data_IF_011811231953
#
_entry.id   IF_011811231953
#
_cell.length_a   1.000
_cell.length_b   1.000
_cell.length_c   1.000
_cell.angle_alpha   90.00
_cell.angle_beta   90.00
_cell.angle_gamma   90.00
#
_symmetry.space_group_name_H-M   'P 1'
#
loop_
_entity.id
_entity.type
_entity.pdbx_description
1 polymer ?
#
# COMPACT_ATOMS: atom_id res chain seq x y z
N UNK A 1 -7.58 24.87 3.59
CA UNK A 1 -8.61 23.27 3.79
C UNK A 1 -8.65 23.67 5.50
N UNK A 2 -9.72 23.24 6.22
CA UNK A 2 -10.16 23.15 7.39
C UNK A 2 -9.46 21.86 8.38
N UNK A 3 -8.65 22.24 9.46
CA UNK A 3 -8.08 21.28 10.14
C UNK A 3 -8.94 19.83 10.42
N UNK A 4 -9.23 18.58 10.54
CA UNK A 4 -10.05 18.04 11.25
C UNK A 4 -9.99 17.61 12.74
N UNK A 5 -8.17 17.40 12.79
CA UNK A 5 -8.12 17.91 14.16
C UNK A 5 -7.22 19.25 14.72
N UNK A 6 -7.62 20.28 15.48
CA UNK A 6 -7.60 21.35 15.91
C UNK A 6 -6.46 21.28 17.02
N UNK A 7 -5.41 20.11 16.99
CA UNK A 7 -4.47 19.29 17.83
C UNK A 7 -3.74 18.90 17.70
N UNK A 8 -2.08 18.89 18.33
CA UNK A 8 -0.74 18.00 17.59
C UNK A 8 -1.51 16.63 17.67
N UNK A 9 -1.75 15.69 18.40
CA UNK A 9 -2.40 14.83 19.23
C UNK A 9 -3.84 14.19 19.27
N UNK A 10 -3.86 13.30 18.75
CA UNK A 10 -5.45 12.59 18.67
C UNK A 10 -5.48 11.23 19.73
N UNK A 11 -6.16 11.40 20.74
CA UNK A 11 -7.13 9.80 21.42
C UNK A 11 -8.20 9.46 20.86
N UNK A 12 -8.49 7.97 20.94
CA UNK A 12 -9.70 7.34 20.53
C UNK A 12 -10.96 8.42 21.23
N UNK A 13 -11.00 8.94 21.93
CA UNK A 13 -12.51 9.56 22.19
C UNK A 13 -12.64 11.09 21.00
N UNK A 14 -11.87 11.72 20.47
CA UNK A 14 -11.37 12.32 19.01
C UNK A 14 -12.54 11.30 17.80
N UNK A 15 -12.27 9.96 17.85
CA UNK A 15 -12.75 9.44 16.78
C UNK A 15 -13.85 8.48 17.33
N UNK A 16 -14.11 8.34 18.12
CA UNK A 16 -15.02 7.70 18.59
C UNK A 16 -16.46 7.46 17.86
N UNK A 17 -16.55 8.63 17.01
CA UNK A 17 -18.18 8.67 16.16
C UNK A 17 -17.80 8.74 15.00
N UNK A 18 -15.95 8.21 14.92
CA UNK A 18 -15.80 7.61 13.34
C UNK A 18 -16.19 5.76 13.30
N UNK A 19 -16.22 5.09 12.02
CA UNK A 19 -16.20 4.10 12.23
C UNK A 19 -14.74 3.29 11.86
N UNK A 20 -14.67 2.38 12.98
CA UNK A 20 -13.70 1.77 12.54
C UNK A 20 -13.53 0.86 11.48
N UNK A 21 -11.96 0.88 10.38
CA UNK A 21 -12.33 0.35 8.98
C UNK A 21 -11.14 -0.64 9.17
N UNK A 22 -10.01 -0.52 10.22
CA UNK A 22 -9.11 -1.47 10.40
C UNK A 22 -8.54 -1.25 12.15
N UNK A 23 -8.13 -2.66 12.26
CA UNK A 23 -7.54 -2.28 13.02
C UNK A 23 -6.09 -3.21 13.21
N UNK A 24 -4.79 -3.13 13.37
CA UNK A 24 -3.78 -3.31 13.33
C UNK A 24 -2.44 -3.11 14.12
N UNK A 25 -1.36 -3.88 13.55
CA UNK A 25 -0.69 -3.72 15.16
C UNK A 25 -0.43 -2.37 15.44
N UNK A 26 0.43 -1.07 14.55
CA UNK A 26 0.99 -0.10 14.64
C UNK A 26 -0.57 0.93 15.16
N UNK A 27 -1.32 0.46 14.88
CA UNK A 27 -2.79 1.99 15.07
C UNK A 27 -3.98 1.08 14.33
N UNK A 28 -5.00 2.14 14.78
CA UNK A 28 -6.47 1.89 14.41
C UNK A 28 -6.64 2.86 13.07
N UNK A 29 -7.20 2.47 12.21
CA UNK A 29 -7.72 3.08 11.00
C UNK A 29 -9.58 3.28 11.05
N UNK A 30 -9.65 5.10 10.83
CA UNK A 30 -10.93 5.48 11.37
C UNK A 30 -11.75 6.28 10.15
N UNK A 31 -12.83 5.89 9.41
CA UNK A 31 -13.23 6.40 8.64
C UNK A 31 -13.73 8.19 8.69
N UNK A 32 -13.46 9.25 8.11
CA UNK A 32 -13.89 10.72 8.63
C UNK A 32 -14.99 11.12 7.74
N UNK A 33 -14.55 10.68 6.63
CA UNK A 33 -15.70 11.06 4.82
C UNK A 33 -16.01 9.62 4.25
N UNK A 34 -16.47 10.06 3.10
CA UNK A 34 -17.00 9.11 2.03
C UNK A 34 -15.17 8.53 1.12
N UNK A 35 -14.50 9.78 1.51
CA UNK A 35 -12.82 10.17 0.49
C UNK A 35 -11.49 10.40 1.63
N UNK A 36 -12.08 10.02 3.07
CA UNK A 36 -11.06 10.29 3.92
C UNK A 36 -11.21 9.34 4.92
N UNK A 37 -9.81 8.94 5.68
CA UNK A 37 -9.49 8.15 6.66
C UNK A 37 -8.10 9.16 7.68
N UNK A 38 -8.63 8.37 8.98
CA UNK A 38 -7.30 8.38 9.59
C UNK A 38 -6.97 7.48 10.57
N UNK A 39 -5.60 7.33 10.12
CA UNK A 39 -4.85 6.08 11.02
C UNK A 39 -4.39 7.01 12.10
N UNK A 40 -4.71 6.65 13.61
CA UNK A 40 -4.21 6.87 14.67
C UNK A 40 -2.76 5.44 14.69
N UNK A 41 -1.76 6.23 15.00
CA UNK A 41 -0.73 4.85 15.74
C UNK A 41 -0.37 5.28 17.13
N UNK A 42 -0.07 3.86 17.44
CA UNK A 42 0.50 3.28 18.70
C UNK A 42 1.71 4.20 19.51
N UNK A 43 2.49 3.90 18.25
CA UNK A 43 3.97 4.78 17.94
C UNK A 43 4.04 6.11 17.46
N UNK A 44 4.79 7.17 17.97
CA UNK A 44 4.78 7.86 16.91
C UNK A 44 6.06 7.95 16.27
N UNK A 45 6.91 6.68 16.21
CA UNK A 45 8.08 6.42 15.78
C UNK A 45 7.53 5.81 14.32
N UNK A 46 6.59 4.75 14.75
CA UNK A 46 5.61 4.58 13.74
C UNK A 46 5.23 5.28 12.46
N UNK A 47 4.75 6.23 13.03
CA UNK A 47 3.78 7.21 12.16
C UNK A 47 5.23 7.97 11.68
N UNK A 48 6.39 8.56 12.08
CA UNK A 48 6.83 9.87 11.42
C UNK A 48 7.38 8.32 10.16
N UNK A 49 7.57 7.38 9.96
CA UNK A 49 8.44 6.66 9.21
C UNK A 49 7.27 6.51 8.27
N UNK A 50 6.21 5.99 8.38
CA UNK A 50 4.69 6.35 7.48
C UNK A 50 4.65 7.58 6.65
N UNK A 51 4.25 8.56 7.99
CA UNK A 51 4.62 9.61 7.22
C UNK A 51 5.49 10.29 5.98
N UNK A 52 6.96 9.68 5.98
CA UNK A 52 7.66 10.21 5.10
C UNK A 52 7.50 9.91 3.74
N UNK A 53 7.20 8.46 3.80
CA UNK A 53 7.01 7.90 2.72
C UNK A 53 5.35 8.95 1.90
N UNK A 54 4.61 8.58 2.48
CA UNK A 54 3.40 9.13 2.28
C UNK A 54 3.98 11.12 1.69
N UNK A 55 4.56 11.67 2.10
CA UNK A 55 4.95 13.37 1.89
C UNK A 55 5.58 12.58 0.62
N UNK A 56 7.03 11.98 0.34
CA UNK A 56 7.62 11.96 -0.88
C UNK A 56 6.73 11.10 -1.76
N UNK A 57 5.66 10.34 -1.58
CA UNK A 57 5.25 9.77 -2.19
C UNK A 57 4.18 10.54 -3.25
N UNK A 58 3.32 12.01 -2.36
CA UNK A 58 2.22 12.55 -2.75
C UNK A 58 2.38 12.89 -4.61
N UNK A 59 3.11 13.12 -5.10
CA UNK A 59 3.58 12.87 -6.91
C UNK A 59 3.05 11.86 -7.47
N UNK A 60 2.68 10.97 -6.94
CA UNK A 60 2.30 9.68 -7.16
C UNK A 60 1.25 9.00 -7.31
N UNK A 61 0.46 8.48 -8.40
CA UNK A 61 -0.84 8.13 -8.22
C UNK A 61 -1.44 6.77 -7.07
N UNK A 62 0.03 5.84 -6.80
CA UNK A 62 -0.11 4.95 -6.21
C UNK A 62 -0.22 5.06 -4.49
N UNK A 63 0.69 6.20 -4.72
CA UNK A 63 0.28 6.46 -2.71
C UNK A 63 -1.19 7.39 -2.51
N UNK A 64 -1.69 6.68 -1.62
CA UNK A 64 -2.53 7.71 -1.12
C UNK A 64 -2.54 9.46 -1.00
N UNK A 65 -3.22 9.97 -0.71
CA UNK A 65 -3.43 11.87 -0.91
C UNK A 65 -3.12 11.84 0.74
N UNK A 66 -2.19 12.91 0.76
CA UNK A 66 -1.63 13.31 2.30
C UNK A 66 -3.02 14.35 2.77
N UNK A 67 -3.85 14.89 3.65
CA UNK A 67 -4.68 15.66 3.84
C UNK A 67 -4.04 16.49 5.30
N UNK A 68 -3.21 15.93 6.41
CA UNK A 68 -3.18 16.55 7.48
C UNK A 68 -2.07 15.61 8.57
N UNK A 69 -1.45 15.72 8.94
CA UNK A 69 -1.29 15.24 10.56
C UNK A 69 -0.41 15.59 11.27
N UNK A 70 -0.44 14.73 12.37
CA UNK A 70 0.39 15.35 13.98
C UNK A 70 0.88 14.59 14.28
N UNK A 71 1.28 13.84 15.94
CA UNK A 71 2.39 13.64 16.36
C UNK A 71 2.25 12.23 16.02
N UNK A 72 0.85 11.88 16.36
CA UNK A 72 0.41 9.98 16.47
C UNK A 72 -0.58 9.96 15.77
N UNK A 73 -1.24 10.85 14.39
CA UNK A 73 -2.05 10.35 13.53
C UNK A 73 -1.76 10.71 11.99
N UNK A 74 -2.27 10.36 10.69
CA UNK A 74 -1.63 10.85 9.58
C UNK A 74 -3.39 10.66 9.04
N UNK A 75 -4.14 11.64 8.29
CA UNK A 75 -5.27 12.24 7.62
C UNK A 75 -4.93 11.76 6.19
N UNK A 76 -5.68 10.57 5.30
CA UNK A 76 -5.21 10.69 4.25
C UNK A 76 -6.19 9.99 3.48
N UNK A 77 -6.49 9.70 2.33
CA UNK A 77 -7.10 9.49 1.54
C UNK A 77 -8.43 7.88 1.97
N UNK A 78 -8.89 7.75 1.75
CA UNK A 78 -9.76 6.60 1.78
C UNK A 78 -9.69 5.95 0.60
N UNK A 79 -8.95 4.83 0.75
CA UNK A 79 -9.57 4.09 -1.14
C UNK A 79 -10.44 2.89 -1.05
N UNK A 80 -11.37 3.19 -2.30
CA UNK A 80 -12.23 2.69 -1.99
C UNK A 80 -12.21 1.21 -3.15
N UNK A 81 -11.95 0.36 -2.32
CA UNK A 81 -11.56 -0.87 -3.12
C UNK A 81 -11.50 -2.04 -2.32
N UNK A 82 -10.73 -3.35 -2.87
CA UNK A 82 -10.25 -4.73 -1.75
C UNK A 82 -9.17 -4.76 -1.90
N UNK A 83 -8.31 -5.60 -1.13
CA UNK A 83 -6.86 -6.03 -1.29
C UNK A 83 -6.75 -6.56 -2.22
N UNK A 84 -5.54 -6.65 -2.79
CA UNK A 84 -5.17 -7.37 -4.48
C UNK A 84 -5.10 -8.74 -3.83
N UNK A 85 -4.73 -9.45 -2.73
CA UNK A 85 -5.08 -10.93 -2.12
C UNK A 85 -6.24 -11.19 -2.33
N UNK A 86 -7.43 -10.70 -1.44
CA UNK A 86 -8.79 -10.83 -1.62
C UNK A 86 -8.87 -10.88 -3.21
N UNK A 87 -8.76 -9.85 -4.04
CA UNK A 87 -9.55 -9.71 -5.41
C UNK A 87 -9.00 -10.90 -5.94
N UNK A 88 -7.34 -11.22 -6.41
CA UNK A 88 -7.08 -12.55 -6.34
C UNK A 88 -7.56 -13.84 -6.47
N UNK A 89 -7.82 -13.52 -5.12
CA UNK A 89 -8.61 -15.01 -4.44
C UNK A 89 -9.88 -15.04 -4.50
N UNK A 90 -10.95 -14.06 -5.13
CA UNK A 90 -11.91 -14.38 -5.59
C UNK A 90 -11.57 -14.88 -7.15
N UNK A 91 -10.98 -13.81 -7.65
CA UNK A 91 -10.89 -13.87 -9.23
C UNK A 91 -9.98 -15.01 -9.73
N UNK A 92 -9.60 -16.24 -8.81
CA UNK A 92 -8.56 -17.28 -8.84
C UNK A 92 -8.01 -16.94 -10.33
N UNK A 93 -7.59 -15.65 -10.86
CA UNK A 93 -6.65 -15.59 -12.01
C UNK A 93 -5.87 -14.22 -11.66
N UNK A 94 -4.70 -13.98 -12.24
CA UNK A 94 -4.04 -12.77 -12.73
C UNK A 94 -3.81 -12.63 -14.07
N UNK A 95 -4.62 -11.48 -14.80
CA UNK A 95 -4.39 -11.03 -16.04
C UNK A 95 -2.73 -10.34 -16.57
N UNK A 96 -2.65 -10.61 -17.68
CA UNK A 96 -1.59 -9.78 -18.17
C UNK A 96 -1.54 -8.26 -17.93
N UNK A 97 -2.67 -7.49 -18.20
CA UNK A 97 -2.97 -6.41 -17.98
C UNK A 97 -2.48 -5.92 -16.01
N UNK A 98 -3.45 -6.52 -15.05
CA UNK A 98 -3.15 -6.38 -13.96
C UNK A 98 -1.58 -6.66 -13.63
N UNK A 99 -1.05 -8.03 -14.12
CA UNK A 99 0.54 -8.12 -13.95
C UNK A 99 1.10 -6.83 -14.49
N UNK A 100 1.39 -6.39 -15.67
CA UNK A 100 1.61 -5.28 -16.08
C UNK A 100 1.64 -3.68 -15.20
N UNK A 101 -0.50 -3.90 -14.46
CA UNK A 101 -0.20 -2.54 -13.54
C UNK A 101 0.28 -2.60 -12.14
N UNK A 102 1.11 -4.25 -11.75
CA UNK A 102 1.54 -3.88 -10.93
C UNK A 102 3.29 -4.12 -11.13
N UNK A 103 3.79 -4.44 -12.42
CA UNK A 103 5.32 -3.66 -12.55
C UNK A 103 5.30 -2.63 -12.24
N UNK A 104 4.52 -1.66 -13.07
CA UNK A 104 4.70 -0.04 -12.95
C UNK A 104 4.45 0.50 -11.71
N UNK A 105 3.30 -0.32 -10.92
CA UNK A 105 3.49 0.08 -9.20
C UNK A 105 5.13 -0.57 -8.94
N UNK A 106 5.27 -1.16 -8.97
CA UNK A 106 6.89 -1.64 -8.09
C UNK A 106 8.17 -0.98 -8.84
N UNK A 107 8.16 -0.23 -9.74
CA UNK A 107 8.63 0.61 -10.60
C UNK A 107 8.67 2.14 -10.28
N UNK A 108 7.28 2.39 -10.00
CA UNK A 108 6.97 3.38 -9.11
C UNK A 108 7.48 3.72 -8.14
N UNK A 109 7.46 2.94 -6.69
CA UNK A 109 8.23 2.75 -5.71
C UNK A 109 9.48 2.74 -5.82
N UNK A 110 10.01 2.29 -6.77
CA UNK A 110 11.73 2.74 -7.14
C UNK A 110 11.76 4.03 -7.62
N UNK A 111 10.99 4.43 -8.28
CA UNK A 111 10.68 5.98 -9.20
C UNK A 111 10.91 6.99 -7.71
N UNK A 112 10.42 6.15 -6.47
CA UNK A 112 10.30 7.83 -5.75
C UNK A 112 11.36 7.17 -4.35
N UNK A 113 12.68 6.89 -4.89
CA UNK A 113 13.59 6.45 -4.21
C UNK A 113 13.34 5.55 -2.66
N UNK A 114 12.30 4.72 -2.65
CA UNK A 114 12.21 3.88 -1.51
C UNK A 114 13.17 2.60 -1.90
N UNK A 115 13.56 2.16 -0.31
CA UNK A 115 14.98 1.30 -0.38
C UNK A 115 14.33 0.16 -0.76
N UNK A 116 12.67 0.21 -0.14
CA UNK A 116 12.55 -1.19 -0.27
C UNK A 116 11.24 -0.99 -1.85
N UNK A 117 11.56 -2.25 -3.08
CA UNK A 117 10.89 -1.84 -3.83
C UNK A 117 9.64 -3.09 -4.22
N UNK A 118 9.36 -3.05 -2.79
CA UNK A 118 8.35 -4.70 -2.69
C UNK A 118 7.50 -4.08 -1.20
N UNK A 119 6.55 -5.05 -1.32
CA UNK A 119 4.62 -4.82 -1.03
C UNK A 119 4.62 -6.33 -0.60
N UNK A 120 3.63 -6.63 0.54
CA UNK A 120 2.31 -7.81 0.70
C UNK A 120 1.83 -7.45 -0.04
N UNK A 121 1.17 -8.68 -0.68
CA UNK A 121 -0.46 -8.60 -1.54
C UNK A 121 -1.38 -7.97 -0.36
N UNK A 122 -1.38 -7.53 0.61
CA UNK A 122 -2.35 -7.48 1.38
C UNK A 122 -2.41 -6.13 1.45
N UNK A 123 -1.76 -5.22 1.66
CA UNK A 123 -0.84 -3.98 1.63
C UNK A 123 -1.01 -3.09 0.10
N UNK A 124 -1.62 -3.78 -1.06
CA UNK A 124 -1.82 -3.35 -2.52
C UNK A 124 -3.51 -3.35 -2.21
N UNK A 125 -4.10 -2.31 -2.65
CA UNK A 125 -5.68 -2.16 -3.03
C UNK A 125 -5.59 -2.13 -4.72
N UNK A 126 -6.98 -2.27 -5.02
CA UNK A 126 -7.12 -1.84 -6.37
C UNK A 126 -8.69 -1.70 -6.18
N UNK A 127 -9.10 -0.94 -6.95
CA UNK A 127 -10.52 -0.12 -7.37
C UNK A 127 -11.36 -1.27 -7.86
N UNK A 128 -12.42 -0.47 -8.38
CA UNK A 128 -13.39 -1.22 -9.70
C UNK A 128 -13.00 -0.83 -11.05
N UNK A 129 -12.23 0.13 -11.41
CA UNK A 129 -11.26 0.40 -12.52
C UNK A 129 -9.88 0.20 -12.38
N UNK A 130 -9.69 -0.92 -11.38
CA UNK A 130 -8.48 -1.84 -11.56
C UNK A 130 -7.19 -0.99 -11.11
N UNK A 131 -7.12 0.57 -10.82
CA UNK A 131 -5.97 0.68 -10.30
C UNK A 131 -5.41 0.60 -9.35
N UNK A 132 -4.07 0.81 -8.69
CA UNK A 132 -3.28 -0.24 -7.45
C UNK A 132 -3.05 1.63 -7.21
N UNK A 133 -3.13 1.08 -5.49
CA UNK A 133 -2.53 2.06 -4.43
C UNK A 133 -1.97 1.10 -3.40
N UNK A 134 -0.69 1.42 -2.88
CA UNK A 134 -0.11 0.74 -1.97
C UNK A 134 0.03 1.51 -0.30
N UNK A 135 -0.62 0.50 0.30
CA UNK A 135 -0.63 1.41 1.87
C UNK A 135 0.48 0.96 2.83
N UNK A 136 0.91 1.48 4.17
CA UNK A 136 1.53 0.55 5.06
C UNK A 136 2.47 0.70 4.46
N UNK A 137 3.52 2.21 4.47
CA UNK A 137 4.51 2.48 4.35
C UNK A 137 5.80 2.53 5.07
N UNK A 138 5.50 1.69 6.28
CA UNK A 138 6.30 2.54 7.44
C UNK A 138 7.94 1.68 7.12
N UNK A 139 7.63 1.03 6.23
CA UNK A 139 9.31 0.13 6.02
C UNK A 139 9.58 0.39 4.26
N UNK A 140 9.38 1.46 3.67
CA UNK A 140 9.64 1.95 2.99
C UNK A 140 11.40 2.44 3.03
N UNK A 141 11.52 2.78 3.34
CA UNK A 141 13.25 3.66 3.92
C UNK A 141 14.07 2.49 4.74
N UNK A 142 13.49 1.64 5.48
CA UNK A 142 13.80 1.19 6.50
C UNK A 142 14.57 -0.35 6.43
N UNK A 143 13.93 -0.90 5.18
CA UNK A 143 14.26 -2.25 4.83
C UNK A 143 15.03 -2.21 3.23
N UNK A 144 15.47 -3.01 3.00
CA UNK A 144 15.93 -2.44 1.46
C UNK A 144 15.90 -4.41 0.62
N UNK A 145 14.93 -4.11 -0.32
CA UNK A 145 14.74 -5.52 -1.20
C UNK A 145 15.12 -4.25 -3.02
N UNK A 146 15.54 -5.02 -3.46
CA UNK A 146 15.74 -4.69 -4.90
C UNK A 146 14.75 -5.78 -5.89
N UNK A 147 14.31 -6.73 -5.25
CA UNK A 147 13.21 -8.04 -5.88
C UNK A 147 12.03 -7.42 -5.02
N UNK A 148 10.76 -7.79 -5.45
CA UNK A 148 9.33 -7.63 -4.50
C UNK A 148 9.00 -9.37 -3.79
N UNK A 149 10.00 -9.87 -3.03
CA UNK A 149 10.01 -11.11 -2.85
C UNK A 149 8.48 -11.11 -1.88
N UNK A 150 7.94 -10.52 -0.88
CA UNK A 150 7.03 -10.35 -0.49
C UNK A 150 5.81 -10.26 -1.23
N UNK A 151 5.95 -9.68 -2.37
CA UNK A 151 4.80 -9.84 -3.38
C UNK A 151 4.82 -10.85 -4.25
N UNK A 152 6.09 -11.79 -4.27
CA UNK A 152 6.29 -12.79 -4.73
C UNK A 152 5.14 -14.38 -3.77
N UNK A 153 5.78 -14.38 -2.63
CA UNK A 153 5.59 -15.26 -1.28
C UNK A 153 4.05 -15.07 -1.27
N UNK A 154 3.36 -13.63 -1.48
CA UNK A 154 1.91 -13.57 -1.65
C UNK A 154 1.50 -14.17 -2.69
N UNK A 155 1.66 -14.37 -4.12
CA UNK A 155 1.48 -15.04 -5.29
C UNK A 155 1.56 -16.34 -4.91
N UNK A 156 2.46 -16.69 -4.47
CA UNK A 156 2.84 -18.26 -4.19
C UNK A 156 1.87 -19.11 -3.12
N UNK A 157 1.07 -18.30 -2.10
CA UNK A 157 0.21 -18.75 -1.73
C UNK A 157 -1.29 -18.50 -1.98
N UNK A 158 -1.65 -17.87 -3.38
CA UNK A 158 -2.56 -17.69 -3.60
C UNK A 158 -2.61 -18.70 -4.71
N UNK A 159 -1.48 -18.92 -5.16
CA UNK A 159 -1.56 -20.52 -6.12
C UNK A 159 -1.17 -19.81 -7.27
N UNK A 160 -0.82 -18.26 -7.49
CA UNK A 160 -0.91 -17.23 -9.23
C UNK A 160 0.34 -17.14 -9.27
N UNK A 161 1.21 -17.06 -8.64
CA UNK A 161 2.77 -17.15 -9.15
C UNK A 161 3.77 -17.21 -10.08
N UNK A 162 3.23 -18.93 -11.19
CA UNK A 162 3.43 -19.30 -12.08
C UNK A 162 3.14 -18.29 -13.26
N UNK A 163 1.91 -18.17 -12.81
CA UNK A 163 0.59 -17.34 -14.12
C UNK A 163 1.39 -15.91 -13.84
N UNK A 164 1.68 -15.50 -12.86
CA UNK A 164 1.96 -14.11 -12.35
C UNK A 164 3.30 -14.26 -13.75
N UNK A 165 4.20 -14.82 -13.12
CA UNK A 165 5.99 -14.90 -13.79
C UNK A 165 6.05 -15.26 -15.53
N UNK A 166 4.77 -16.24 -15.92
CA UNK A 166 4.38 -15.88 -17.38
C UNK A 166 3.76 -15.10 -17.78
N UNK A 167 3.47 -13.51 -17.31
CA UNK A 167 2.80 -12.61 -17.88
C UNK A 167 3.94 -11.73 -17.60
N UNK A 168 4.88 -11.99 -16.53
CA UNK A 168 6.47 -11.21 -16.25
C UNK A 168 7.30 -10.84 -17.74
N UNK A 169 7.24 -12.76 -18.03
CA UNK A 169 7.88 -13.01 -19.01
C UNK A 169 8.05 -12.50 -20.65
N UNK A 170 6.20 -12.26 -20.58
CA UNK A 170 5.80 -12.00 -21.73
C UNK A 170 5.74 -10.60 -21.86
N UNK A 171 5.60 -9.17 -20.72
CA UNK A 171 5.52 -8.22 -20.80
C UNK A 171 7.09 -7.47 -20.70
N UNK A 172 8.04 -8.06 -19.80
CA UNK A 172 9.53 -7.76 -19.58
C UNK A 172 10.46 -8.77 -19.61
N UNK A 173 10.97 -9.57 -20.27
CA UNK A 173 11.89 -10.44 -19.93
C UNK A 173 13.14 -10.52 -19.11
N UNK A 174 13.87 -9.02 -19.56
CA UNK A 174 14.56 -8.77 -18.33
C UNK A 174 14.34 -8.74 -16.95
N UNK A 175 12.95 -8.37 -16.19
CA UNK A 175 12.61 -8.63 -15.42
C UNK A 175 12.25 -10.18 -15.01
N UNK A 176 11.52 -10.56 -15.73
CA UNK A 176 11.42 -12.46 -15.22
C UNK A 176 12.99 -12.74 -14.88
N UNK A 177 13.90 -12.85 -15.91
CA UNK A 177 15.12 -13.14 -15.50
C UNK A 177 15.71 -12.78 -14.04
N UNK A 178 15.50 -12.14 -13.63
CA UNK A 178 15.79 -11.52 -12.12
C UNK A 178 14.93 -12.05 -11.06
N UNK A 179 13.69 -12.86 -11.27
CA UNK A 179 12.13 -13.00 -10.31
C UNK A 179 12.48 -14.33 -10.26
N UNK A 180 12.93 -14.92 -11.41
CA UNK A 180 13.15 -16.52 -12.12
C UNK A 180 13.61 -17.31 -10.50
N UNK A 181 14.61 -16.87 -10.10
CA UNK A 181 15.63 -17.12 -8.85
C UNK A 181 14.91 -17.00 -7.85
N UNK A 182 13.94 -16.52 -7.75
CA UNK A 182 13.16 -16.87 -6.64
C UNK A 182 11.87 -17.34 -6.30
N UNK A 183 12.06 -18.58 -7.46
CA UNK A 183 10.27 -19.17 -7.17
C UNK A 183 10.59 -20.79 -6.44
#
# INVERSE_FOLDING_TARGET
MKAYFNKRRVSRRDVEKYKLIGDGKDGEVYQLTNDKCVKIFFLEETQKKELKALVIGQSSPIIPRLYEYGENYIVMEYIHGISLARHLKKEKKITEELARKILIMLNELKNLGFTRWDTEVRHVLINEEGQLKVIDHKRAFTSNSKVPTKLLEGFKKIGLAQDFLKHVRNIRPSIYNKLRDYQ
#
